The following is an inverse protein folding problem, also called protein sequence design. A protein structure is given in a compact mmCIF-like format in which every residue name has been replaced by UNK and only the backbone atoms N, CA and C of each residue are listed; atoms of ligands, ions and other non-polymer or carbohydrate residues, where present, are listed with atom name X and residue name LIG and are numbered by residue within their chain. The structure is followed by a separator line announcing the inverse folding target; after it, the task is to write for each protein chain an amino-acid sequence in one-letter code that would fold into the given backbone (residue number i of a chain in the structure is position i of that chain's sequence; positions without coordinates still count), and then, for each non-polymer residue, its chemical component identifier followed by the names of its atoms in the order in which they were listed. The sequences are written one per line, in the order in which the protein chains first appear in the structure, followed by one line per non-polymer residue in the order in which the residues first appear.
data_IF_218564835486
#
_entry.id   IF_218564835486
#
_cell.length_a   1.000
_cell.length_b   1.000
_cell.length_c   1.000
_cell.angle_alpha   90.00
_cell.angle_beta   90.00
_cell.angle_gamma   90.00
#
_symmetry.space_group_name_H-M   'P 1'
#
loop_
_entity.id
_entity.type
_entity.pdbx_description
1 polymer ?
#
# COMPACT_ATOMS: atom_id res chain seq x y z
N UNK A 1 -8.49 1.33 -4.10
CA UNK A 1 -9.03 2.62 -4.43
C UNK A 1 -9.55 2.41 -6.28
N UNK A 2 -11.29 2.89 -6.12
CA UNK A 2 -11.61 3.07 -7.25
C UNK A 2 -11.44 4.69 -7.49
N UNK A 3 -11.68 4.80 -8.96
CA UNK A 3 -11.90 6.10 -9.66
C UNK A 3 -12.55 7.31 -8.68
N UNK A 4 -13.55 6.89 -7.63
CA UNK A 4 -14.12 8.12 -6.69
C UNK A 4 -13.34 7.94 -5.47
N UNK A 5 -12.09 7.52 -5.27
CA UNK A 5 -11.67 7.57 -4.03
C UNK A 5 -12.41 6.46 -2.77
N UNK A 6 -12.99 5.50 -3.22
CA UNK A 6 -13.57 4.59 -2.29
C UNK A 6 -12.75 3.33 -2.86
N UNK A 7 -12.51 2.71 -1.35
CA UNK A 7 -11.95 1.42 -1.13
C UNK A 7 -12.15 0.58 -0.34
N UNK A 8 -12.22 -0.66 -0.89
CA UNK A 8 -12.70 -1.99 -0.21
C UNK A 8 -11.60 -2.76 0.03
N UNK A 9 -10.89 -3.74 0.85
CA UNK A 9 -10.15 -5.03 0.98
C UNK A 9 -11.18 -5.72 -0.40
N UNK A 10 -10.19 -6.46 -1.27
CA UNK A 10 -10.43 -7.03 -2.48
C UNK A 10 -10.13 -8.69 -2.10
N UNK A 11 -9.01 -8.56 -1.24
CA UNK A 11 -8.46 -10.13 -0.91
C UNK A 11 -8.21 -10.22 0.12
N UNK A 12 -7.91 -11.16 0.68
CA UNK A 12 -7.10 -11.54 2.09
C UNK A 12 -6.07 -13.19 1.41
N UNK A 13 -4.96 -12.86 2.31
CA UNK A 13 -4.13 -14.55 1.83
C UNK A 13 -3.40 -14.12 3.02
N UNK A 14 -3.69 -15.69 3.47
CA UNK A 14 -3.21 -15.98 4.62
C UNK A 14 -1.81 -16.97 4.49
N UNK A 15 -1.02 -16.51 4.82
CA UNK A 15 0.65 -16.59 4.42
C UNK A 15 1.14 -16.98 5.66
N UNK A 16 1.88 -17.91 5.43
CA UNK A 16 2.31 -18.72 6.81
C UNK A 16 4.07 -18.18 7.38
N UNK A 17 4.49 -17.81 5.69
CA UNK A 17 5.93 -17.04 6.05
C UNK A 17 5.83 -15.44 4.83
N UNK A 18 6.64 -14.67 4.97
CA UNK A 18 6.42 -13.61 4.52
C UNK A 18 7.74 -13.84 2.94
N UNK A 19 7.84 -15.07 2.23
CA UNK A 19 8.68 -15.21 1.07
C UNK A 19 8.47 -14.86 0.07
N UNK A 20 9.08 -14.85 -1.03
CA UNK A 20 8.77 -14.40 -2.04
C UNK A 20 7.80 -15.27 -2.90
N UNK A 21 8.12 -16.44 -3.14
CA UNK A 21 7.27 -17.41 -3.78
C UNK A 21 5.92 -17.36 -2.96
N UNK A 22 5.69 -17.10 -1.49
CA UNK A 22 4.22 -16.85 -1.29
C UNK A 22 4.07 -15.73 -1.65
N UNK A 23 4.49 -14.74 -1.89
CA UNK A 23 3.92 -13.19 -2.32
C UNK A 23 3.34 -13.13 -3.99
N UNK A 24 4.14 -13.82 -4.77
CA UNK A 24 3.90 -14.49 -5.85
C UNK A 24 3.08 -15.11 -5.81
N UNK A 25 2.59 -16.22 -5.51
CA UNK A 25 1.36 -16.83 -5.21
C UNK A 25 0.05 -16.21 -4.58
N UNK A 26 0.50 -15.13 -3.73
CA UNK A 26 -1.02 -14.20 -3.52
C UNK A 26 -1.42 -13.25 -4.49
N UNK A 27 -0.14 -13.03 -5.39
CA UNK A 27 -0.41 -12.31 -6.91
C UNK A 27 -1.19 -12.65 -7.81
N UNK A 28 -1.01 -14.15 -7.69
CA UNK A 28 -1.16 -14.88 -9.08
C UNK A 28 -2.75 -15.51 -8.53
N UNK A 29 -2.78 -15.40 -7.33
CA UNK A 29 -4.67 -15.44 -7.01
C UNK A 29 -5.45 -14.64 -7.38
N UNK A 30 -4.59 -13.62 -7.10
CA UNK A 30 -5.34 -11.81 -7.28
C UNK A 30 -5.87 -12.00 -8.46
N UNK A 31 -4.84 -11.95 -9.41
CA UNK A 31 -5.03 -11.63 -11.26
C UNK A 31 -6.19 -13.21 -11.46
N UNK A 32 -6.21 -14.01 -10.86
CA UNK A 32 -6.77 -15.10 -11.33
C UNK A 32 -8.47 -15.04 -10.93
N UNK A 33 -9.03 -14.30 -9.70
CA UNK A 33 -9.87 -14.07 -9.16
C UNK A 33 -9.99 -12.06 -9.43
N UNK A 34 -9.55 -11.50 -10.21
CA UNK A 34 -9.72 -10.20 -10.60
C UNK A 34 -9.74 -9.99 -12.10
N UNK A 35 -10.71 -10.21 -13.16
CA UNK A 35 -10.44 -10.30 -14.48
C UNK A 35 -10.13 -8.72 -15.06
N UNK A 36 -10.30 -7.83 -14.21
CA UNK A 36 -9.38 -6.20 -14.77
C UNK A 36 -8.24 -6.20 -13.74
N UNK A 37 -7.63 -7.24 -13.19
CA UNK A 37 -6.52 -6.76 -12.83
C UNK A 37 -5.65 -5.90 -13.46
N UNK A 38 -5.52 -5.85 -14.76
CA UNK A 38 -4.73 -4.93 -15.84
C UNK A 38 -5.48 -3.80 -15.85
N UNK A 39 -6.35 -2.89 -15.06
CA UNK A 39 -6.06 -2.12 -14.99
C UNK A 39 -5.84 -1.13 -13.39
N UNK A 40 -4.98 -2.29 -12.79
CA UNK A 40 -4.25 -1.90 -11.44
C UNK A 40 -3.09 -0.99 -11.97
N UNK A 41 -3.16 0.54 -11.62
CA UNK A 41 -1.83 1.34 -12.08
C UNK A 41 -0.71 1.78 -10.83
N UNK A 42 -1.26 1.37 -9.72
CA UNK A 42 -0.58 1.88 -8.07
C UNK A 42 -0.55 0.52 -7.08
N UNK A 43 0.48 0.33 -7.27
CA UNK A 43 0.61 -0.72 -6.02
C UNK A 43 1.41 -0.19 -4.69
N UNK A 44 0.49 0.37 -4.02
CA UNK A 44 1.11 0.44 -2.45
C UNK A 44 1.68 -0.59 -1.21
N UNK A 45 2.83 -0.32 -1.29
CA UNK A 45 3.45 -1.85 -0.41
C UNK A 45 4.54 -1.17 0.73
N UNK A 46 3.81 -1.03 2.09
CA UNK A 46 5.22 -0.94 3.67
C UNK A 46 5.97 -1.58 3.33
N UNK A 47 6.83 -0.06 3.46
CA UNK A 47 7.91 -0.34 3.39
C UNK A 47 8.71 -0.06 5.56
N UNK A 48 8.72 -1.23 5.82
CA UNK A 48 8.72 -0.52 7.29
C UNK A 48 10.13 0.22 7.77
N UNK A 49 10.09 1.13 8.86
CA UNK A 49 10.95 2.09 9.26
C UNK A 49 11.19 1.14 10.58
N UNK A 50 11.32 -0.19 10.72
CA UNK A 50 11.79 -0.93 11.85
C UNK A 50 12.60 -1.39 12.18
N UNK A 51 13.45 -0.84 10.99
CA UNK A 51 15.00 -0.56 11.17
C UNK A 51 15.44 0.54 12.22
N UNK A 52 15.05 1.59 12.46
CA UNK A 52 15.23 2.81 13.53
C UNK A 52 15.57 1.64 14.71
N UNK A 53 14.80 0.67 14.87
CA UNK A 53 14.48 0.15 16.57
C UNK A 53 15.81 -1.07 16.23
N UNK A 54 16.16 -1.97 15.22
CA UNK A 54 17.22 -2.34 14.49
C UNK A 54 19.02 -1.71 14.64
N UNK A 55 18.75 -0.20 14.13
CA UNK A 55 19.83 0.92 14.52
C UNK A 55 20.13 1.03 16.09
N UNK A 56 19.25 1.40 16.83
CA UNK A 56 19.23 1.61 18.15
C UNK A 56 19.72 0.79 18.92
N UNK A 57 19.59 -0.57 18.57
CA UNK A 57 19.84 -2.21 19.25
C UNK A 57 21.31 -2.02 18.95
N UNK A 58 21.76 -1.95 17.52
CA UNK A 58 23.40 -2.37 17.12
C UNK A 58 23.97 -1.27 17.17
N UNK A 59 23.69 -0.16 17.27
CA UNK A 59 24.75 1.42 17.34
C UNK A 59 24.15 2.08 18.57
N UNK A 60 24.67 1.41 20.23
CA UNK A 60 24.39 1.92 21.36
C UNK A 60 24.92 3.32 21.82
N UNK A 61 26.23 3.24 21.12
CA UNK A 61 27.03 4.25 21.77
C UNK A 61 26.47 5.64 20.74
N UNK A 62 25.79 5.25 19.18
CA UNK A 62 25.41 6.49 18.91
C UNK A 62 24.84 7.48 19.55
N UNK A 63 25.30 8.53 19.91
CA UNK A 63 24.57 9.74 20.47
C UNK A 63 23.28 10.15 20.44
N UNK A 64 22.54 9.88 21.24
CA UNK A 64 21.30 10.79 21.08
C UNK A 64 20.91 12.08 20.28
N UNK A 65 21.24 12.66 20.16
CA UNK A 65 21.34 13.73 19.00
C UNK A 65 21.34 13.69 17.63
N UNK A 66 22.84 12.12 17.53
CA UNK A 66 23.44 12.11 15.92
C UNK A 66 22.22 11.26 15.47
N UNK A 67 21.59 10.24 16.69
CA UNK A 67 20.56 9.53 15.75
C UNK A 67 19.39 10.40 15.66
N UNK A 68 19.48 11.23 15.99
CA UNK A 68 17.82 12.28 16.08
C UNK A 68 18.15 13.14 15.28
N UNK A 69 19.19 13.94 14.28
CA UNK A 69 19.53 14.16 13.26
C UNK A 69 19.69 12.92 11.89
N UNK A 70 19.63 12.23 11.98
CA UNK A 70 19.57 11.05 11.11
C UNK A 70 18.28 10.57 10.95
N UNK A 71 17.43 10.96 11.74
CA UNK A 71 16.15 10.41 11.63
C UNK A 71 15.05 11.63 10.97
N UNK A 72 15.85 12.61 11.29
CA UNK A 72 15.35 13.98 10.68
C UNK A 72 15.89 13.94 9.48
N UNK A 73 17.15 14.13 9.01
CA UNK A 73 17.09 13.79 7.64
C UNK A 73 16.62 12.57 6.84
N UNK A 74 16.12 11.56 7.42
CA UNK A 74 15.60 10.50 6.93
C UNK A 74 14.18 10.84 6.70
N UNK A 75 13.25 11.47 7.52
CA UNK A 75 12.05 11.68 7.48
C UNK A 75 12.22 12.83 6.47
N UNK A 76 12.97 13.68 6.23
CA UNK A 76 13.09 15.02 4.93
C UNK A 76 13.36 14.32 3.67
N UNK A 77 14.08 13.13 3.52
CA UNK A 77 14.07 12.47 2.29
C UNK A 77 12.95 11.78 2.04
N UNK A 78 12.03 11.61 2.82
CA UNK A 78 10.84 11.19 2.44
C UNK A 78 10.08 11.86 1.89
N UNK A 79 9.72 13.31 2.19
CA UNK A 79 8.94 13.98 1.93
C UNK A 79 9.80 15.80 1.15
N UNK A 80 10.85 15.26 0.40
CA UNK A 80 11.19 16.23 -0.48
C UNK A 80 10.39 16.75 -1.09
N UNK A 81 10.66 18.54 -1.62
CA UNK A 81 10.08 19.08 -2.56
C UNK A 81 10.44 18.78 -4.16
N UNK A 82 11.66 18.49 -4.33
CA UNK A 82 12.48 18.63 -5.50
C UNK A 82 13.31 17.17 -4.93
N UNK A 83 14.06 16.89 -6.42
CA UNK A 83 15.04 15.86 -6.28
C UNK A 83 16.29 16.37 -5.41
N UNK A 84 16.71 17.81 -6.20
CA UNK A 84 17.72 18.34 -4.89
C UNK A 84 17.42 18.06 -4.05
N UNK A 85 16.45 18.40 -3.38
CA UNK A 85 15.88 18.37 -1.83
C UNK A 85 16.27 17.01 -1.32
N UNK A 86 15.76 15.97 -2.26
CA UNK A 86 16.09 14.52 -2.08
C UNK A 86 18.06 14.53 -1.84
N UNK A 87 18.45 14.82 -2.63
CA UNK A 87 20.30 14.50 -2.57
C UNK A 87 20.74 15.29 -1.87
N UNK A 88 20.39 16.45 -1.31
CA UNK A 88 20.87 17.33 -0.24
C UNK A 88 20.64 16.56 1.39
N UNK A 89 19.71 15.89 1.46
CA UNK A 89 19.10 15.47 2.97
C UNK A 89 20.28 13.54 2.81
N UNK A 90 19.83 12.88 1.07
CA UNK A 90 20.72 11.96 1.66
C UNK A 90 22.23 12.33 1.43
N UNK A 91 22.78 13.42 0.91
CA UNK A 91 24.28 13.81 1.57
C UNK A 91 24.57 13.92 2.95
N UNK A 92 23.88 14.73 3.69
CA UNK A 92 23.85 14.96 5.32
C UNK A 92 23.49 13.32 6.00
N UNK A 93 22.42 12.72 5.46
CA UNK A 93 22.60 11.22 6.20
C UNK A 93 24.24 10.49 5.84
N UNK A 94 24.55 10.49 5.11
CA UNK A 94 25.41 9.75 4.40
C UNK A 94 26.98 10.22 5.61
N UNK A 95 27.10 11.55 5.37
CA UNK A 95 27.78 12.62 6.49
C UNK A 95 27.77 12.33 7.92
N UNK A 96 27.01 11.89 8.48
CA UNK A 96 26.18 11.77 9.95
C UNK A 96 26.42 10.11 10.08
N UNK A 97 26.46 9.46 9.10
CA UNK A 97 26.22 7.55 9.15
C UNK A 97 27.35 7.05 9.54
N UNK A 98 28.58 8.18 7.97
CA UNK A 98 30.10 7.68 8.13
C UNK A 98 31.31 7.89 9.01
N UNK A 99 30.45 9.24 10.04
CA UNK A 99 31.51 9.58 11.52
C UNK A 99 31.43 7.92 12.31
N UNK A 100 32.98 7.93 12.73
CA UNK A 100 33.67 6.78 13.32
C UNK A 100 33.40 5.83 12.77
N UNK A 101 33.58 5.86 11.22
CA UNK A 101 33.97 4.32 10.28
C UNK A 101 33.01 3.71 10.47
N UNK A 102 31.60 4.23 11.02
CA UNK A 102 30.42 3.05 10.87
C UNK A 102 29.77 3.16 9.40
N UNK A 103 30.48 2.52 8.27
CA UNK A 103 29.47 2.41 7.20
C UNK A 103 28.81 1.91 6.95
N UNK A 104 28.77 0.51 7.49
CA UNK A 104 28.23 -0.50 7.51
C UNK A 104 26.35 0.03 7.60
N UNK A 105 25.97 1.05 8.45
CA UNK A 105 24.52 1.94 8.31
C UNK A 105 24.10 2.14 7.02
N UNK A 106 25.59 2.87 6.50
CA UNK A 106 24.98 3.83 5.13
C UNK A 106 25.33 2.75 4.17
N UNK A 107 26.08 1.88 3.74
CA UNK A 107 25.36 0.60 2.54
C UNK A 107 24.65 -0.08 2.93
N UNK A 108 24.10 -0.47 4.04
CA UNK A 108 22.79 -1.50 4.31
C UNK A 108 21.38 -0.40 3.96
N UNK A 109 21.67 1.24 3.98
CA UNK A 109 20.70 2.12 3.59
C UNK A 109 20.84 2.59 1.93
N UNK A 110 21.88 2.47 1.62
CA UNK A 110 21.94 2.83 0.16
C UNK A 110 21.45 1.69 -1.00
N UNK A 111 22.12 0.58 -0.54
CA UNK A 111 21.34 -0.59 -1.36
C UNK A 111 20.10 -1.25 -1.54
N UNK A 112 19.30 -0.91 0.05
CA UNK A 112 18.45 -1.08 0.66
C UNK A 112 16.82 0.17 0.23
N UNK A 113 17.24 1.40 0.33
CA UNK A 113 16.33 2.40 0.53
C UNK A 113 16.72 3.19 -1.02
N UNK A 114 18.37 3.77 -1.62
CA UNK A 114 18.70 4.53 -2.26
C UNK A 114 18.18 3.89 -4.12
N UNK A 115 17.92 2.31 -4.25
CA UNK A 115 17.92 1.81 -5.01
C UNK A 115 16.51 1.42 -5.60
N UNK A 116 15.57 2.19 -4.58
CA UNK A 116 14.54 2.29 -5.01
C UNK A 116 13.68 4.00 -4.52
N UNK A 117 14.36 4.57 -4.25
CA UNK A 117 13.67 5.80 -4.39
C UNK A 117 12.60 6.47 -4.62
N UNK A 118 12.74 6.39 -5.78
CA UNK A 118 11.33 6.28 -6.67
C UNK A 118 10.34 5.89 -6.10
N UNK A 119 10.07 5.00 -6.14
CA UNK A 119 9.15 4.39 -5.07
C UNK A 119 8.38 4.62 -3.85
N UNK A 120 9.33 6.01 -2.75
CA UNK A 120 9.00 6.09 -1.52
C UNK A 120 9.41 7.81 -1.59
N UNK A 121 10.16 8.30 -2.11
CA UNK A 121 10.53 9.62 -2.36
C UNK A 121 9.62 10.37 -3.04
N UNK A 122 8.71 11.46 -1.99
CA UNK A 122 8.14 12.50 -2.61
C UNK A 122 8.22 13.24 -4.13
N UNK A 123 9.35 14.06 -4.04
CA UNK A 123 9.72 14.33 -4.97
C UNK A 123 9.70 13.09 -6.65
N UNK A 124 9.85 12.19 -7.00
CA UNK A 124 9.78 11.29 -7.57
C UNK A 124 8.13 10.64 -7.88
N UNK A 125 7.71 11.04 -6.84
CA UNK A 125 5.95 10.54 -7.14
C UNK A 125 4.69 11.82 -6.83
N UNK A 126 5.49 12.87 -7.35
CA UNK A 126 4.20 14.07 -7.26
C UNK A 126 3.30 13.61 -8.43
N UNK A 127 3.53 13.20 -9.42
CA UNK A 127 2.50 13.13 -10.84
C UNK A 127 1.81 11.14 -10.63
N UNK A 128 1.70 10.72 -9.49
CA UNK A 128 1.53 9.18 -9.71
C UNK A 128 0.08 9.66 -9.14
N UNK A 129 -0.98 9.57 -9.58
CA UNK A 129 -2.50 9.21 -9.04
C UNK A 129 -2.87 8.85 -8.14
N UNK A 130 -2.46 9.15 -6.73
CA UNK A 130 -2.41 8.64 -5.28
C UNK A 130 -3.46 8.73 -4.66
N UNK A 131 -4.82 9.11 -5.10
CA UNK A 131 -6.21 9.68 -4.83
C UNK A 131 -5.98 9.73 -3.53
N UNK A 132 -5.06 10.92 -2.68
CA UNK A 132 -5.18 10.85 -1.51
C UNK A 132 -4.56 10.28 -0.80
N UNK A 133 -3.96 9.34 -1.07
CA UNK A 133 -3.43 7.77 -0.09
C UNK A 133 -1.84 7.99 -0.83
N UNK A 134 -1.32 8.88 0.27
CA UNK A 134 0.24 9.22 0.19
C UNK A 134 0.94 7.99 1.01
N UNK A 135 0.22 7.25 1.98
CA UNK A 135 0.85 6.60 3.09
C UNK A 135 0.17 5.07 3.48
N UNK A 136 0.10 4.14 4.46
CA UNK A 136 -0.27 3.34 4.27
C UNK A 136 -1.51 3.36 5.61
N UNK A 137 -2.08 4.20 5.92
CA UNK A 137 -2.38 4.36 7.19
C UNK A 137 -3.94 4.12 7.08
N UNK A 138 -4.33 3.78 5.61
CA UNK A 138 -6.07 3.34 5.59
C UNK A 138 -5.76 1.66 5.67
N UNK A 139 -4.53 1.38 5.15
CA UNK A 139 -4.63 -0.29 5.14
C UNK A 139 -4.04 -0.44 6.80
N UNK A 140 -3.10 0.30 7.57
CA UNK A 140 -2.76 0.15 9.16
C UNK A 140 -4.48 0.55 9.86
N UNK A 141 -5.31 1.18 9.26
CA UNK A 141 -6.57 1.46 9.92
C UNK A 141 -7.21 0.23 10.14
N UNK A 142 -7.42 -0.35 8.75
CA UNK A 142 -7.93 -1.37 8.15
C UNK A 142 -7.56 -2.73 8.97
N UNK A 143 -6.41 -3.09 9.17
CA UNK A 143 -6.03 -4.07 10.03
C UNK A 143 -5.82 -4.07 11.57
N UNK A 144 -6.01 -2.37 12.55
CA UNK A 144 -6.21 -2.46 13.05
C UNK A 144 -8.16 -2.35 13.69
N UNK A 145 -8.98 -2.36 12.88
CA UNK A 145 -10.40 -2.74 12.85
C UNK A 145 -10.34 -4.42 13.22
N UNK A 146 -9.74 -5.08 12.09
CA UNK A 146 -10.23 -6.37 12.02
C UNK A 146 -9.39 -7.28 13.26
N UNK A 147 -8.15 -6.78 13.86
CA UNK A 147 -7.40 -7.23 15.10
C UNK A 147 -8.24 -6.85 16.09
N UNK A 148 -9.18 -5.72 16.45
CA UNK A 148 -10.10 -5.65 17.35
C UNK A 148 -11.31 -6.86 17.57
N UNK A 149 -11.29 -6.86 16.38
CA UNK A 149 -12.78 -8.26 16.39
C UNK A 149 -12.20 -9.55 16.13
N UNK A 150 -10.46 -10.11 15.68
CA UNK A 150 -10.16 -11.18 16.13
C UNK A 150 -9.60 -11.40 17.39
N UNK A 151 -10.06 -12.37 17.80
CA UNK A 151 -9.40 -12.73 19.77
C UNK A 151 -8.27 -13.91 19.36
N UNK A 152 -7.48 -13.67 20.67
CA UNK A 152 -6.17 -14.55 20.62
C UNK A 152 -6.46 -16.19 21.35
N UNK A 153 -7.43 -16.41 20.94
CA UNK A 153 -7.99 -17.47 21.45
C UNK A 153 -8.77 -18.15 20.34
N UNK A 154 -9.26 -17.61 19.23
CA UNK A 154 -10.04 -18.21 18.02
C UNK A 154 -8.90 -19.13 17.90
N UNK A 155 -9.71 -20.40 16.91
CA UNK A 155 -9.26 -20.83 16.07
C UNK A 155 -9.35 -20.38 14.77
N UNK A 156 -8.46 -21.27 13.97
CA UNK A 156 -8.54 -21.02 12.83
C UNK A 156 -9.77 -21.12 12.09
N UNK A 157 -10.74 -21.47 12.06
CA UNK A 157 -12.32 -21.72 11.96
C UNK A 157 -12.78 -20.08 11.79
N UNK A 158 -13.19 -20.35 13.37
CA UNK A 158 -13.50 -18.83 13.76
C UNK A 158 -12.83 -17.89 13.63
N UNK A 159 -11.76 -17.75 13.53
CA UNK A 159 -10.87 -16.35 12.37
C UNK A 159 -11.31 -16.30 10.95
N UNK A 160 -11.04 -17.41 10.12
CA UNK A 160 -11.88 -16.95 9.14
C UNK A 160 -13.34 -16.90 8.67
N UNK A 161 -13.77 -16.82 9.94
CA UNK A 161 -15.48 -16.66 9.43
C UNK A 161 -15.37 -15.26 10.04
N UNK A 162 -14.48 -14.59 10.66
CA UNK A 162 -14.51 -12.99 11.22
C UNK A 162 -14.09 -12.66 10.30
N UNK A 163 -13.03 -12.67 9.58
CA UNK A 163 -12.43 -12.27 8.06
C UNK A 163 -13.70 -12.08 6.87
N UNK A 164 -14.55 -13.37 6.83
CA UNK A 164 -15.53 -13.46 5.45
C UNK A 164 -16.65 -12.96 5.95
N UNK A 165 -16.94 -12.28 7.21
CA UNK A 165 -18.06 -11.98 7.83
C UNK A 165 -18.02 -9.89 8.27
N UNK A 166 -16.19 -9.72 8.11
CA UNK A 166 -15.65 -8.58 7.85
C UNK A 166 -15.66 -8.35 6.76
N UNK A 167 -15.46 -8.81 5.66
CA UNK A 167 -15.54 -8.83 4.04
C UNK A 167 -16.72 -8.47 3.82
N UNK A 168 -18.08 -9.22 3.77
CA UNK A 168 -19.14 -8.90 3.12
C UNK A 168 -19.82 -7.91 4.34
N UNK A 169 -19.43 -7.28 5.34
CA UNK A 169 -19.98 -5.81 5.77
C UNK A 169 -19.35 -4.25 5.07
N UNK A 170 -18.26 -4.69 4.50
CA UNK A 170 -17.41 -3.57 3.73
C UNK A 170 -17.87 -3.68 2.40
N UNK A 171 -17.93 -4.98 1.61
CA UNK A 171 -19.02 -5.04 0.53
C UNK A 171 -20.36 -4.45 0.42
N UNK A 172 -20.84 -4.34 1.50
CA UNK A 172 -22.12 -3.63 1.54
C UNK A 172 -22.31 -2.65 2.36
N UNK A 173 -21.37 -2.01 2.40
CA UNK A 173 -21.06 -0.34 3.11
C UNK A 173 -20.26 0.03 1.26
N UNK A 174 -19.54 -0.37 0.96
CA UNK A 174 -19.00 -0.02 -0.01
C UNK A 174 -20.09 0.13 -1.71
N UNK A 175 -21.35 -0.83 -1.66
CA UNK A 175 -21.72 -0.74 -3.26
C UNK A 175 -22.84 0.46 -3.01
N UNK A 176 -23.44 0.70 -2.17
CA UNK A 176 -24.11 2.16 -2.35
C UNK A 176 -23.37 3.37 -2.97
N UNK A 177 -22.07 2.90 -2.35
CA UNK A 177 -21.32 4.24 -2.35
C UNK A 177 -20.70 4.34 -4.32
N UNK A 178 -21.11 3.55 -4.70
CA UNK A 178 -20.13 2.67 -6.39
C UNK A 178 -21.88 3.12 -6.83
N UNK A 179 -22.92 2.46 -6.87
CA UNK A 179 -24.12 2.41 -7.32
C UNK A 179 -25.06 3.95 -7.09
N UNK A 180 -25.12 4.79 -6.63
CA UNK A 180 -25.31 6.06 -6.67
C UNK A 180 -25.55 6.80 -8.46
N UNK A 181 -26.64 6.74 -8.57
CA UNK A 181 -27.04 7.64 -9.91
C UNK A 181 -26.72 8.90 -9.45
N UNK A 182 -25.88 9.16 -10.44
CA UNK A 182 -25.27 10.74 -11.08
C UNK A 182 -23.55 10.74 -10.62
N UNK A 183 -22.95 9.77 -10.28
CA UNK A 183 -21.50 9.15 -10.34
C UNK A 183 -20.82 8.73 -11.48
N UNK A 184 -21.86 8.43 -12.25
CA UNK A 184 -21.28 7.77 -13.46
C UNK A 184 -21.39 9.13 -14.69
N UNK A 185 -20.32 9.91 -14.48
CA UNK A 185 -20.51 9.87 -16.25
C UNK A 185 -20.78 9.02 -17.38
N UNK A 186 -21.50 9.11 -17.96
CA UNK A 186 -22.15 8.48 -19.15
C UNK A 186 -21.02 8.57 -19.90
N UNK A 187 -19.56 7.63 -20.09
CA UNK A 187 -19.36 7.36 -21.45
C UNK A 187 -19.83 7.72 -22.21
N UNK A 188 -20.94 8.53 -23.12
CA UNK A 188 -21.05 8.95 -24.20
C UNK A 188 -20.63 8.03 -25.35
N UNK A 189 -20.95 6.67 -25.47
CA UNK A 189 -20.53 6.07 -26.75
C UNK A 189 -21.39 6.88 -27.78
N UNK A 190 -20.41 7.49 -28.80
CA UNK A 190 -20.97 8.12 -29.92
C UNK A 190 -21.71 6.80 -30.50
N UNK A 191 -22.80 7.11 -30.12
CA UNK A 191 -24.15 6.80 -31.37
C UNK A 191 -23.85 6.96 -32.70
N UNK A 192 -23.08 6.25 -33.13
CA UNK A 192 -23.18 6.42 -35.04
C UNK A 192 -24.19 4.73 -35.09
N UNK A 193 -25.46 4.99 -35.64
CA UNK A 193 -26.55 4.07 -36.32
C UNK A 193 -26.30 2.59 -36.12
N UNK A 194 -26.83 1.89 -36.20
CA UNK A 194 -27.66 1.01 -36.48
C UNK A 194 -28.29 -0.31 -36.26
N UNK A 195 -29.77 -0.07 -35.99
CA UNK A 195 -30.64 -1.83 -35.99
C UNK A 195 -30.23 -2.86 -35.08
N UNK A 196 -31.08 -3.18 -34.40
CA UNK A 196 -31.88 -4.75 -34.40
C UNK A 196 -31.27 -5.07 -33.12
N UNK A 197 -32.44 -5.57 -32.03
CA UNK A 197 -33.05 -6.70 -32.14
C UNK A 197 -32.34 -6.84 -30.57
N UNK A 198 -33.43 -7.18 -29.62
CA UNK A 198 -33.76 -7.97 -28.18
C UNK A 198 -32.71 -8.78 -27.61
N UNK A 199 -32.12 -8.76 -26.50
CA UNK A 199 -32.00 -9.46 -25.69
C UNK A 199 -32.06 -8.84 -24.04
N UNK A 200 -32.94 -9.05 -23.28
CA UNK A 200 -33.21 -8.68 -21.61
C UNK A 200 -32.04 -9.34 -21.26
N UNK A 201 -31.18 -8.59 -20.58
CA UNK A 201 -30.13 -9.14 -19.66
C UNK A 201 -30.05 -8.41 -17.95
N UNK A 202 -30.82 -9.45 -17.12
CA UNK A 202 -31.17 -8.98 -15.99
C UNK A 202 -29.05 -8.99 -14.58
N UNK A 203 -29.50 -8.75 -13.73
CA UNK A 203 -28.10 -8.36 -13.11
C UNK A 203 -27.89 -9.91 -12.99
N UNK A 204 -26.36 -9.77 -12.49
CA UNK A 204 -25.57 -11.04 -12.41
C UNK A 204 -25.89 -11.40 -10.92
N UNK A 205 -26.69 -12.51 -10.65
CA UNK A 205 -26.73 -13.31 -9.45
C UNK A 205 -25.28 -14.30 -9.79
N UNK A 206 -24.64 -14.28 -8.85
CA UNK A 206 -23.51 -15.41 -8.59
C UNK A 206 -24.00 -16.00 -7.37
N UNK A 207 -24.00 -17.13 -7.42
CA UNK A 207 -24.79 -18.19 -6.54
C UNK A 207 -23.84 -18.73 -4.90
N UNK A 208 -24.53 -19.03 -4.05
CA UNK A 208 -23.97 -19.96 -2.76
C UNK A 208 -22.43 -20.14 -2.60
#
# INVERSE_FOLDING_TARGET
MDQFGQGQPVQYSLIETNGDWHMAKCLDHFKRANEHWRFVRIVIVDKDIREVKVIRKKLPEARNEAVLAQMKHITNMTYPRTEEGYHMHRGEVKSLSCQDDRIKLWEYFDKNRNDCCEMWVKAYRVDLPHFGNHTNNRVESLFGKLKRQLKSHFTMQASLKVLVDYQRRKEEEYWPKVEMPGTGRVLRRRNECCAGDDNTLGPLRIWS
#
